data_IF_031659921091
#
_entry.id   IF_031659921091
#
_cell.length_a   1.000
_cell.length_b   1.000
_cell.length_c   1.000
_cell.angle_alpha   90.00
_cell.angle_beta   90.00
_cell.angle_gamma   90.00
#
_symmetry.space_group_name_H-M   'P 1'
#
loop_
_entity.id
_entity.type
_entity.pdbx_description
1 polymer ?
#
# COMPACT_ATOMS: atom_id res chain seq x y z
N UNK A 1 -20.04 -0.51 39.67
CA UNK A 1 -20.16 -0.33 38.85
C UNK A 1 -20.30 -0.92 37.34
N UNK A 2 -21.28 -1.21 36.99
CA UNK A 2 -21.37 -1.90 35.67
C UNK A 2 -20.77 -0.51 34.32
N UNK A 3 -19.59 -0.94 33.56
CA UNK A 3 -19.50 -0.26 32.98
C UNK A 3 -20.16 -0.66 31.56
N UNK A 4 -20.83 0.67 30.70
CA UNK A 4 -21.59 0.27 29.40
C UNK A 4 -20.07 0.37 28.38
N UNK A 5 -20.05 -1.21 27.74
CA UNK A 5 -18.85 -1.03 26.57
C UNK A 5 -20.08 -0.64 25.27
N UNK A 6 -19.84 0.15 24.39
CA UNK A 6 -20.10 0.16 23.21
C UNK A 6 -19.27 -0.37 22.09
N UNK A 7 -19.33 -1.00 21.26
CA UNK A 7 -18.97 -1.67 20.35
C UNK A 7 -19.58 -0.83 18.92
N UNK A 8 -18.26 -0.27 18.36
CA UNK A 8 -18.29 0.15 16.77
C UNK A 8 -19.02 -1.41 15.38
N UNK A 9 -20.35 -1.12 15.24
CA UNK A 9 -20.59 -2.72 14.01
C UNK A 9 -19.98 -2.11 12.89
N UNK A 10 -19.63 -0.95 12.29
CA UNK A 10 -19.59 -0.94 10.83
C UNK A 10 -17.82 0.14 10.66
N UNK A 11 -17.32 -0.83 9.80
CA UNK A 11 -15.96 -0.25 9.52
C UNK A 11 -16.04 1.25 8.89
N UNK A 12 -16.21 2.24 9.70
CA UNK A 12 -16.05 3.83 8.54
C UNK A 12 -14.88 4.56 8.07
N UNK A 13 -13.63 3.39 8.12
CA UNK A 13 -12.62 3.90 7.49
C UNK A 13 -12.39 3.35 5.89
N UNK A 14 -13.30 2.06 5.45
CA UNK A 14 -13.11 1.64 4.59
C UNK A 14 -14.74 1.52 3.72
N UNK A 15 -15.57 2.05 4.09
CA UNK A 15 -16.64 2.87 3.86
C UNK A 15 -16.71 2.62 1.76
N UNK A 16 -16.22 3.64 1.56
CA UNK A 16 -15.92 4.01 0.11
C UNK A 16 -14.77 2.92 -0.45
N UNK A 17 -14.66 1.76 -0.21
CA UNK A 17 -13.41 0.42 -0.68
C UNK A 17 -14.20 -0.12 -1.58
N UNK A 18 -15.15 0.17 -1.74
CA UNK A 18 -16.06 -0.87 -3.10
C UNK A 18 -16.13 -2.67 -2.44
N UNK A 19 -16.82 -3.17 -3.06
CA UNK A 19 -16.80 -4.79 -3.04
C UNK A 19 -17.18 -5.43 -1.38
N UNK A 20 -18.02 -4.55 -1.02
CA UNK A 20 -18.10 -4.75 0.58
C UNK A 20 -16.75 -5.33 1.30
N UNK A 21 -15.67 -4.51 0.65
CA UNK A 21 -14.45 -4.86 1.39
C UNK A 21 -14.35 -4.42 3.46
N UNK A 22 -14.92 -3.87 3.77
CA UNK A 22 -15.11 -3.06 5.26
C UNK A 22 -15.90 -3.97 6.01
N UNK A 23 -16.80 -4.70 5.17
CA UNK A 23 -17.69 -6.36 6.09
C UNK A 23 -16.31 -7.39 6.44
N UNK A 24 -15.74 -7.22 5.06
CA UNK A 24 -14.66 -8.28 5.41
C UNK A 24 -13.33 -8.38 5.68
N UNK A 25 -13.08 -7.00 5.97
CA UNK A 25 -12.46 -6.22 7.76
C UNK A 25 -12.43 -6.65 8.37
N UNK A 26 -14.29 -6.37 8.79
CA UNK A 26 -14.73 -6.74 10.50
C UNK A 26 -14.55 -8.06 10.77
N UNK A 27 -14.92 -9.02 9.55
CA UNK A 27 -14.96 -10.19 10.01
C UNK A 27 -13.37 -11.02 10.35
N UNK A 28 -12.42 -10.69 9.38
CA UNK A 28 -10.91 -10.51 9.76
C UNK A 28 -10.61 -10.02 11.09
N UNK A 29 -11.28 -8.87 11.54
CA UNK A 29 -10.82 -8.40 12.91
C UNK A 29 -11.36 -9.00 13.77
N UNK A 30 -12.40 -10.02 13.20
CA UNK A 30 -12.94 -10.63 14.71
C UNK A 30 -12.59 -11.92 14.94
N UNK A 31 -11.57 -12.56 13.56
CA UNK A 31 -11.36 -14.00 13.62
C UNK A 31 -12.28 -15.14 12.87
N UNK A 32 -13.68 -14.31 11.86
CA UNK A 32 -14.27 -15.28 11.49
C UNK A 32 -14.06 -15.99 10.12
N UNK A 33 -13.56 -15.17 9.98
CA UNK A 33 -12.04 -15.58 8.48
C UNK A 33 -11.53 -16.32 8.62
N UNK A 34 -11.17 -17.01 9.98
CA UNK A 34 -9.43 -17.77 9.92
C UNK A 34 -9.71 -19.51 9.77
N UNK A 35 -8.99 -19.95 9.01
CA UNK A 35 -9.06 -21.66 9.04
C UNK A 35 -8.39 -22.36 10.32
N UNK A 36 -8.59 -23.43 10.06
CA UNK A 36 -7.58 -24.21 11.29
C UNK A 36 -6.75 -23.78 11.64
N UNK A 37 -5.58 -22.87 10.60
CA UNK A 37 -4.12 -22.88 10.99
C UNK A 37 -4.49 -21.68 11.48
N UNK A 38 -5.51 -20.80 11.56
CA UNK A 38 -5.53 -18.98 12.04
C UNK A 38 -5.33 -18.34 10.83
N UNK A 39 -5.05 -18.74 9.88
CA UNK A 39 -4.95 -18.19 8.61
C UNK A 39 -6.13 -17.62 7.47
N UNK A 40 -5.97 -16.39 7.47
CA UNK A 40 -7.45 -15.51 6.47
C UNK A 40 -6.66 -15.91 4.42
N UNK A 41 -7.86 -16.42 3.72
CA UNK A 41 -7.84 -16.50 2.65
C UNK A 41 -8.11 -15.18 2.27
N UNK A 42 -7.19 -15.09 1.35
CA UNK A 42 -7.64 -13.91 0.78
C UNK A 42 -7.70 -13.93 -0.61
N UNK A 43 -9.18 -12.92 -1.43
CA UNK A 43 -9.53 -13.15 -2.94
C UNK A 43 -8.63 -13.19 -3.53
N UNK A 44 -8.52 -13.82 -4.73
CA UNK A 44 -7.72 -13.66 -6.09
C UNK A 44 -7.06 -12.05 -6.02
N UNK A 45 -8.33 -11.84 -6.57
CA UNK A 45 -8.63 -10.38 -6.76
C UNK A 45 -8.28 -9.22 -6.62
N UNK A 46 -7.66 -9.82 -5.35
CA UNK A 46 -7.02 -8.66 -4.50
C UNK A 46 -5.32 -9.16 -3.97
N UNK A 47 -5.00 -10.21 -4.90
CA UNK A 47 -3.70 -10.81 -4.72
C UNK A 47 -3.05 -9.78 -5.80
N UNK A 48 -1.68 -9.47 -6.04
CA UNK A 48 -0.61 -8.74 -7.39
C UNK A 48 -0.80 -10.03 -8.12
N UNK A 49 -0.78 -9.90 -9.76
CA UNK A 49 -0.61 -10.73 -10.64
C UNK A 49 1.10 -10.61 -11.09
N UNK A 50 1.88 -9.77 -10.29
CA UNK A 50 3.08 -9.81 -10.29
C UNK A 50 3.99 -9.02 -9.53
N UNK A 51 4.92 -9.06 -9.10
CA UNK A 51 5.92 -8.18 -8.17
C UNK A 51 5.64 -6.83 -7.68
N UNK A 52 4.91 -7.05 -6.59
CA UNK A 52 4.15 -5.48 -5.83
C UNK A 52 5.03 -4.56 -5.92
N UNK A 53 6.19 -4.56 -6.08
CA UNK A 53 7.17 -2.78 -6.42
C UNK A 53 6.45 -2.55 -7.61
N UNK A 54 6.60 -3.20 -8.61
CA UNK A 54 6.35 -2.67 -10.04
C UNK A 54 4.26 -2.88 -10.43
N UNK A 55 3.77 -3.45 -9.44
CA UNK A 55 2.49 -2.86 -9.59
C UNK A 55 1.84 -1.61 -9.17
N UNK A 56 2.56 -1.62 -7.77
CA UNK A 56 2.55 -0.46 -6.84
C UNK A 56 2.99 1.01 -7.90
N UNK A 57 4.20 0.44 -7.76
CA UNK A 57 4.96 1.93 -8.00
C UNK A 57 5.37 1.73 -10.14
N UNK A 58 5.06 0.95 -10.54
CA UNK A 58 5.09 1.00 -11.87
C UNK A 58 6.29 0.67 -12.60
N UNK A 59 7.26 0.12 -13.77
CA UNK A 59 8.29 -0.02 -14.66
C UNK A 59 8.89 1.16 -14.34
N UNK A 60 8.19 2.30 -14.84
CA UNK A 60 8.60 3.81 -14.76
C UNK A 60 7.54 5.20 -13.97
N UNK A 61 8.46 5.63 -13.35
CA UNK A 61 7.53 7.46 -13.18
C UNK A 61 7.13 8.10 -14.12
N UNK A 62 6.04 8.24 -14.80
CA UNK A 62 5.55 9.38 -15.19
C UNK A 62 5.79 10.78 -14.26
N UNK A 63 5.94 11.80 -14.82
CA UNK A 63 6.10 13.36 -13.78
C UNK A 63 4.47 13.42 -12.99
N UNK A 64 3.63 12.66 -14.20
CA UNK A 64 1.95 13.31 -14.21
C UNK A 64 1.29 12.37 -13.18
N UNK A 65 1.95 10.99 -12.27
CA UNK A 65 2.18 10.07 -11.86
C UNK A 65 2.25 10.16 -10.25
N UNK A 66 2.91 11.07 -10.05
CA UNK A 66 3.91 11.37 -9.00
C UNK A 66 2.34 11.48 -7.54
N UNK A 67 1.54 12.14 -8.27
CA UNK A 67 0.65 12.43 -7.10
C UNK A 67 0.02 11.12 -6.36
N UNK A 68 0.01 10.16 -7.59
CA UNK A 68 -0.69 8.74 -7.22
C UNK A 68 -0.01 7.97 -6.14
N UNK A 69 1.43 7.90 -6.23
CA UNK A 69 2.19 7.14 -5.63
C UNK A 69 2.67 7.92 -3.93
N UNK A 70 1.93 9.27 -3.80
CA UNK A 70 2.10 9.61 -2.68
C UNK A 70 0.74 8.87 -1.60
N UNK A 71 -0.19 8.43 -2.61
CA UNK A 71 -1.04 7.67 -1.73
C UNK A 71 -0.89 6.47 -1.56
N UNK A 72 0.03 5.12 -2.33
CA UNK A 72 0.10 4.03 -1.96
C UNK A 72 1.54 3.63 -0.90
N UNK A 73 1.25 3.08 -0.16
CA UNK A 73 2.23 1.91 0.90
C UNK A 73 2.47 1.15 0.80
N UNK A 74 3.82 0.08 0.69
CA UNK A 74 4.00 -1.26 1.05
C UNK A 74 4.45 -1.42 2.43
N UNK A 75 3.27 -2.60 3.08
CA UNK A 75 3.92 -3.00 4.31
C UNK A 75 4.11 -4.44 4.34
N UNK A 76 5.73 -4.65 5.40
CA UNK A 76 6.06 -5.88 5.37
C UNK A 76 6.16 -6.08 7.23
N UNK A 77 5.80 -7.47 7.49
CA UNK A 77 5.96 -7.58 8.43
C UNK A 77 7.01 -7.52 9.44
N UNK A 78 8.43 -7.58 8.88
CA UNK A 78 9.97 -7.38 9.03
C UNK A 78 10.68 -6.22 9.02
N UNK A 79 11.11 -5.43 9.51
CA UNK A 79 12.10 -4.44 9.11
C UNK A 79 13.06 -4.64 8.23
N UNK A 80 13.82 -5.49 8.05
CA UNK A 80 14.87 -5.82 7.12
C UNK A 80 14.03 -6.02 5.79
N UNK A 81 13.20 -6.80 5.66
CA UNK A 81 11.93 -6.84 4.42
C UNK A 81 11.84 -5.54 3.53
N UNK A 82 11.66 -4.55 5.22
CA UNK A 82 11.13 -3.16 4.56
C UNK A 82 11.92 -2.55 3.91
N UNK A 83 13.36 -2.78 4.76
CA UNK A 83 14.31 -2.12 4.20
C UNK A 83 15.07 -2.99 2.68
N UNK A 84 15.04 -3.81 2.42
CA UNK A 84 15.17 -4.24 0.95
C UNK A 84 14.32 -3.77 -0.33
N UNK A 85 12.94 -3.84 -0.02
CA UNK A 85 11.77 -3.17 -0.64
C UNK A 85 12.20 -1.98 -0.55
N UNK A 86 12.47 -0.96 0.21
CA UNK A 86 13.02 0.60 -0.08
C UNK A 86 13.91 0.69 -1.08
N UNK A 87 14.97 -0.15 -1.23
CA UNK A 87 16.26 0.06 -1.98
C UNK A 87 15.76 -0.62 -3.07
N UNK A 88 14.64 -1.12 -3.21
CA UNK A 88 14.36 -1.62 -4.71
C UNK A 88 13.42 -1.01 -5.16
N UNK A 89 12.45 -0.66 -4.66
CA UNK A 89 11.77 0.66 -5.07
C UNK A 89 12.41 1.76 -5.16
N UNK A 90 13.64 2.16 -4.55
CA UNK A 90 14.07 3.41 -4.92
C UNK A 90 15.17 3.16 -6.50
N UNK A 91 15.48 2.25 -6.56
CA UNK A 91 16.57 1.99 -7.89
C UNK A 91 15.56 1.85 -8.82
N UNK A 92 14.47 1.25 -8.76
CA UNK A 92 12.95 1.33 -9.71
C UNK A 92 12.69 2.74 -10.23
N UNK A 93 12.90 3.99 -9.11
CA UNK A 93 12.00 5.36 -8.78
C UNK A 93 12.95 6.27 -9.68
N UNK A 94 14.30 5.80 -10.45
CA UNK A 94 14.98 6.42 -11.36
C UNK A 94 14.35 7.83 -12.44
N UNK A 95 14.07 9.03 -11.95
CA UNK A 95 13.51 9.74 -12.22
C UNK A 95 14.17 9.90 -13.83
N UNK A 96 13.83 10.14 -14.75
CA UNK A 96 14.77 10.20 -16.24
C UNK A 96 15.34 11.90 -15.67
N UNK A 97 15.99 12.49 -15.35
CA UNK A 97 16.19 13.98 -15.88
C UNK A 97 15.96 13.94 -17.37
N UNK A 98 14.85 14.73 -17.66
CA UNK A 98 14.34 15.56 -19.11
C UNK A 98 16.22 16.31 -19.02
N UNK A 99 17.17 16.30 -20.06
CA UNK A 99 18.07 16.74 -20.31
C UNK A 99 17.75 17.85 -21.57
N UNK A 100 17.41 18.83 -20.18
CA UNK A 100 16.73 19.74 -21.31
C UNK A 100 17.50 21.43 -20.74
N UNK A 101 18.54 21.92 -21.47
CA UNK A 101 19.39 23.11 -20.90
C UNK A 101 18.75 24.26 -20.89
N UNK A 102 19.95 24.71 -19.39
CA UNK A 102 20.04 26.00 -19.57
C UNK A 102 21.42 26.18 -19.01
N UNK A 103 22.27 26.97 -19.64
CA UNK A 103 23.61 27.23 -19.23
C UNK A 103 23.93 28.60 -17.88
N UNK A 104 24.72 28.85 -17.22
CA UNK A 104 24.90 29.50 -16.52
C UNK A 104 24.51 29.85 -15.15
N UNK A 105 24.74 29.68 -13.75
CA UNK A 105 25.42 30.32 -12.86
C UNK A 105 25.97 29.98 -12.23
N UNK A 106 27.72 30.09 -11.68
CA UNK A 106 28.49 29.60 -10.21
C UNK A 106 27.70 31.09 -9.76
N UNK A 107 26.99 30.47 -8.37
CA UNK A 107 26.86 31.05 -7.31
C UNK A 107 27.84 31.18 -6.79
N UNK A 108 28.66 32.08 -6.35
CA UNK A 108 30.08 32.49 -5.36
C UNK A 108 29.81 32.01 -3.78
#
# INVERSE_FOLDING_TARGET
LRRLTHHLRVNMRARDAGNDWHERLLEIGNGDCNDADECVQMPEEKMCSSDIVTEIFVVTLDSDRTSKLCECAILRPKNDHVQRLKDTAFDRLRVEKKLGQKNLQKCR
#
